data_IF_596751303990
#
_entry.id   IF_596751303990
#
_cell.length_a   1.000
_cell.length_b   1.000
_cell.length_c   1.000
_cell.angle_alpha   90.00
_cell.angle_beta   90.00
_cell.angle_gamma   90.00
#
_symmetry.space_group_name_H-M   'P 1'
#
loop_
_entity.id
_entity.type
_entity.pdbx_description
1 polymer ?
#
# COMPACT_ATOMS: atom_id res chain seq x y z
N UNK A 1 -1.12 -13.51 23.51
CA UNK A 1 -0.18 -13.36 22.01
C UNK A 1 -0.64 -13.25 20.73
N UNK A 2 -0.93 -12.14 20.33
CA UNK A 2 -1.25 -12.28 18.83
C UNK A 2 0.06 -12.08 17.93
N UNK A 3 0.85 -12.99 18.35
CA UNK A 3 2.09 -11.90 16.96
C UNK A 3 2.60 -13.74 16.71
N UNK A 4 3.37 -13.78 15.89
CA UNK A 4 4.24 -15.07 15.47
C UNK A 4 5.35 -15.56 16.52
N UNK A 5 5.91 -16.53 16.91
CA UNK A 5 6.88 -16.78 17.63
C UNK A 5 8.01 -16.39 17.07
N UNK A 6 8.37 -16.36 15.95
CA UNK A 6 9.74 -15.72 15.67
C UNK A 6 9.76 -14.31 15.70
N UNK A 7 8.66 -13.81 15.42
CA UNK A 7 8.46 -12.30 15.68
C UNK A 7 8.67 -11.53 16.86
N UNK A 8 8.47 -13.09 17.61
CA UNK A 8 8.81 -12.52 19.47
C UNK A 8 9.95 -12.57 19.96
N UNK A 9 10.95 -13.24 19.38
CA UNK A 9 11.62 -13.41 19.09
C UNK A 9 12.87 -12.31 18.77
N UNK A 10 12.29 -12.36 17.16
CA UNK A 10 13.37 -11.19 16.50
C UNK A 10 13.29 -10.02 17.51
N UNK A 11 12.18 -9.45 18.21
CA UNK A 11 12.02 -8.30 19.08
C UNK A 11 12.61 -8.31 20.53
N UNK A 12 12.91 -9.48 20.84
CA UNK A 12 13.64 -9.72 21.83
C UNK A 12 15.29 -9.55 22.04
N UNK A 13 15.69 -10.18 20.78
CA UNK A 13 17.29 -10.15 20.68
C UNK A 13 17.24 -8.99 20.05
N UNK A 14 16.58 -8.29 19.49
CA UNK A 14 16.88 -6.57 19.14
C UNK A 14 17.40 -6.18 20.48
N UNK A 15 16.14 -6.01 21.76
CA UNK A 15 16.09 -5.35 22.83
C UNK A 15 17.25 -5.81 23.66
N UNK A 16 17.14 -7.13 23.39
CA UNK A 16 18.74 -7.71 24.73
C UNK A 16 20.17 -7.05 23.76
N UNK A 17 20.14 -6.89 21.99
CA UNK A 17 21.39 -6.42 21.50
C UNK A 17 21.74 -4.95 21.75
N UNK A 18 20.38 -3.85 22.07
CA UNK A 18 20.56 -2.64 22.21
C UNK A 18 20.61 -1.89 23.73
N UNK A 19 20.42 -3.00 24.87
CA UNK A 19 20.46 -3.04 26.14
C UNK A 19 21.61 -3.71 26.83
N UNK A 20 22.74 -4.40 25.87
CA UNK A 20 23.63 -4.97 26.04
C UNK A 20 23.85 -6.22 27.33
N UNK A 21 22.71 -6.51 27.65
CA UNK A 21 22.49 -8.07 28.43
C UNK A 21 21.03 -8.70 27.94
N UNK A 22 21.44 -10.04 28.58
CA UNK A 22 20.00 -11.00 28.21
C UNK A 22 18.62 -10.88 29.08
N UNK A 23 17.45 -10.48 28.23
CA UNK A 23 16.01 -10.04 28.94
C UNK A 23 15.47 -11.53 30.01
N UNK A 24 16.12 -12.71 28.73
CA UNK A 24 15.23 -14.37 29.13
C UNK A 24 16.62 -14.74 29.31
N UNK A 25 16.50 -16.15 30.61
CA UNK A 25 17.21 -17.41 30.43
C UNK A 25 16.48 -18.62 30.06
N UNK A 26 16.60 -18.91 28.44
CA UNK A 26 15.99 -20.42 27.77
C UNK A 26 16.95 -21.39 28.03
N UNK A 27 15.74 -22.16 28.71
CA UNK A 27 16.17 -23.42 28.36
C UNK A 27 15.55 -24.10 26.89
N UNK A 28 16.47 -25.10 26.52
CA UNK A 28 16.07 -25.68 25.19
C UNK A 28 15.28 -27.25 25.29
N UNK A 29 14.34 -27.38 25.09
CA UNK A 29 13.41 -28.48 25.57
C UNK A 29 13.96 -29.87 25.30
N UNK A 30 14.37 -30.70 26.04
CA UNK A 30 13.74 -32.36 25.94
C UNK A 30 12.44 -32.93 26.13
N UNK A 31 12.41 -33.83 26.61
CA UNK A 31 11.34 -34.93 27.13
C UNK A 31 9.94 -34.18 28.04
N UNK A 32 10.71 -33.17 28.54
CA UNK A 32 9.90 -32.60 29.95
C UNK A 32 9.59 -30.81 29.68
N UNK A 33 10.01 -30.65 28.32
CA UNK A 33 9.32 -29.20 28.13
C UNK A 33 10.23 -28.15 28.22
N UNK A 34 10.72 -27.23 26.87
CA UNK A 34 10.90 -26.17 27.09
C UNK A 34 10.48 -24.89 28.22
N UNK A 35 11.76 -24.04 28.25
CA UNK A 35 11.10 -22.39 29.01
C UNK A 35 11.91 -21.56 28.79
N UNK A 36 11.37 -20.26 29.67
CA UNK A 36 12.35 -18.91 29.12
C UNK A 36 11.58 -17.97 30.38
N UNK A 37 12.70 -18.10 31.47
CA UNK A 37 12.14 -17.13 32.66
C UNK A 37 12.70 -15.92 32.62
N UNK A 38 12.62 -15.12 33.09
CA UNK A 38 13.40 -13.61 33.32
C UNK A 38 14.82 -13.62 33.79
N UNK A 39 15.74 -12.87 33.57
CA UNK A 39 17.09 -12.60 34.10
C UNK A 39 16.98 -11.72 35.17
N UNK A 40 17.58 -11.63 36.18
CA UNK A 40 17.36 -10.58 37.03
C UNK A 40 17.54 -9.11 36.59
N UNK A 41 18.16 -8.62 35.32
CA UNK A 41 18.39 -7.58 34.88
C UNK A 41 17.24 -7.51 34.29
N UNK A 42 16.39 -8.52 33.59
CA UNK A 42 14.86 -8.51 32.79
C UNK A 42 13.62 -7.97 33.62
N UNK A 43 14.25 -8.53 35.22
CA UNK A 43 12.86 -8.30 36.65
C UNK A 43 13.24 -6.95 36.86
N UNK A 44 14.72 -5.93 36.97
CA UNK A 44 14.84 -4.68 37.46
C UNK A 44 14.43 -3.88 36.45
N UNK A 45 14.73 -4.49 34.75
CA UNK A 45 14.17 -3.30 33.75
C UNK A 45 12.31 -3.35 33.84
N UNK A 46 11.72 -4.36 33.89
CA UNK A 46 10.62 -4.12 34.30
C UNK A 46 9.97 -3.60 35.80
N UNK A 47 10.43 -3.71 36.63
CA UNK A 47 10.35 -2.82 37.93
C UNK A 47 10.55 -1.05 37.72
N UNK A 48 11.41 -0.87 37.17
CA UNK A 48 11.90 0.49 36.87
C UNK A 48 10.78 1.15 35.29
N UNK A 49 10.85 0.32 34.67
CA UNK A 49 9.86 0.58 33.71
C UNK A 49 7.94 1.02 34.24
N UNK A 50 8.20 0.30 35.21
CA UNK A 50 6.24 0.00 35.24
C UNK A 50 6.87 1.38 36.71
N UNK A 51 7.65 1.87 37.40
CA UNK A 51 7.61 2.67 38.27
C UNK A 51 7.90 4.04 37.33
N UNK A 52 8.50 4.21 36.25
CA UNK A 52 8.64 5.47 35.14
C UNK A 52 7.54 5.45 34.72
N UNK A 53 6.59 4.53 34.19
CA UNK A 53 5.01 4.49 33.48
C UNK A 53 4.18 5.40 34.73
N UNK A 54 3.86 4.62 35.62
CA UNK A 54 3.42 5.05 36.63
C UNK A 54 3.41 6.71 37.58
N UNK A 55 4.59 6.88 37.72
CA UNK A 55 5.13 8.47 37.83
C UNK A 55 4.83 9.61 36.67
N UNK A 56 5.40 8.97 35.37
CA UNK A 56 5.09 10.03 34.13
C UNK A 56 3.77 9.72 33.82
N UNK A 57 2.92 9.09 34.08
CA UNK A 57 1.09 9.26 33.59
C UNK A 57 0.65 9.85 34.79
N UNK A 58 1.13 10.29 36.51
CA UNK A 58 0.77 11.18 37.44
C UNK A 58 1.13 12.40 36.90
N UNK A 59 2.42 13.03 36.08
CA UNK A 59 2.74 14.53 35.80
C UNK A 59 1.85 14.98 34.55
N UNK A 60 1.81 13.65 33.75
CA UNK A 60 1.58 14.10 32.53
C UNK A 60 -0.10 14.50 32.31
N UNK A 61 -0.82 13.39 33.27
CA UNK A 61 -2.18 13.84 33.71
C UNK A 61 -2.82 15.30 34.59
N UNK A 62 -1.35 15.61 35.58
CA UNK A 62 -1.54 17.08 36.00
C UNK A 62 -1.24 18.21 35.03
N UNK A 63 -0.12 18.06 34.10
CA UNK A 63 -0.02 18.98 32.84
C UNK A 63 -1.33 18.84 31.72
N UNK A 64 -1.57 17.58 32.00
CA UNK A 64 -2.93 17.66 31.13
C UNK A 64 -4.43 18.39 31.77
N UNK A 65 -4.15 18.18 32.84
CA UNK A 65 -5.43 18.88 33.57
C UNK A 65 -5.48 20.30 33.31
N UNK A 66 -3.80 20.57 33.67
CA UNK A 66 -3.70 22.13 33.76
C UNK A 66 -3.64 22.99 32.09
N UNK A 67 -3.23 22.39 31.33
CA UNK A 67 -3.35 22.82 29.99
C UNK A 67 -4.52 22.80 28.90
N UNK A 68 -5.22 21.82 29.11
CA UNK A 68 -5.77 21.21 28.53
C UNK A 68 -7.70 20.94 29.23
N UNK A 69 -8.07 21.88 30.44
CA UNK A 69 -8.86 21.87 30.99
C UNK A 69 -10.58 21.19 31.20
N UNK A 70 -10.55 21.59 29.25
CA UNK A 70 -12.09 20.97 28.84
C UNK A 70 -12.46 19.90 28.12
N UNK A 71 -10.68 19.27 27.89
CA UNK A 71 -10.90 18.09 27.28
C UNK A 71 -10.77 17.20 28.33
N UNK A 72 -10.48 16.90 29.50
CA UNK A 72 -9.88 15.77 30.39
C UNK A 72 -10.65 15.90 31.97
N UNK A 73 -11.52 15.65 31.99
CA UNK A 73 -12.88 15.65 33.18
C UNK A 73 -12.55 14.44 33.98
N UNK A 74 -11.33 13.53 33.76
CA UNK A 74 -11.21 12.13 34.84
C UNK A 74 -9.61 11.91 35.37
N UNK A 75 -9.50 11.32 36.54
CA UNK A 75 -8.29 10.85 36.69
C UNK A 75 -7.68 9.53 35.87
N UNK A 76 -6.62 9.60 34.72
CA UNK A 76 -6.02 8.44 33.92
C UNK A 76 -6.53 7.41 35.05
N UNK A 77 -7.18 6.16 34.33
CA UNK A 77 -7.16 5.07 35.17
C UNK A 77 -6.35 4.28 36.01
N UNK A 78 -5.72 3.81 36.41
CA UNK A 78 -4.72 3.49 37.30
C UNK A 78 -5.08 1.92 37.00
N UNK A 79 -4.74 1.43 35.44
CA UNK A 79 -4.68 -0.16 35.06
C UNK A 79 -4.56 -1.22 36.09
N UNK A 80 -5.29 -2.57 36.00
CA UNK A 80 -5.45 -3.20 36.37
C UNK A 80 -4.33 -4.48 37.11
N UNK A 81 -4.07 -4.09 38.68
CA UNK A 81 -3.30 -5.06 39.17
C UNK A 81 -3.18 -6.66 38.57
N UNK A 82 -2.72 -7.03 37.52
CA UNK A 82 -2.52 -9.09 37.23
C UNK A 82 -2.09 -9.34 38.60
N UNK A 83 -3.06 -10.15 39.30
CA UNK A 83 -2.33 -10.80 40.77
C UNK A 83 -1.34 -12.10 40.33
N UNK A 84 -1.07 -12.81 40.18
CA UNK A 84 -0.08 -14.08 39.96
C UNK A 84 -0.42 -15.02 40.40
N UNK A 85 -1.19 -16.43 40.55
CA UNK A 85 -2.20 -17.13 40.95
C UNK A 85 -1.91 -18.44 40.58
N UNK A 86 -0.46 -19.33 40.57
CA UNK A 86 -0.91 -20.18 39.91
C UNK A 86 -1.41 -21.66 41.11
N UNK A 87 -2.41 -22.38 40.49
CA UNK A 87 -2.38 -23.42 40.90
C UNK A 87 -3.23 -24.49 39.94
N UNK A 88 -3.04 -25.56 39.24
CA UNK A 88 -3.03 -27.05 39.11
C UNK A 88 -4.76 -27.31 38.80
N UNK A 89 -4.88 -28.33 37.88
CA UNK A 89 -5.57 -29.74 37.53
C UNK A 89 -7.02 -29.37 36.99
N UNK A 90 -7.34 -30.03 36.27
CA UNK A 90 -8.43 -30.95 35.86
C UNK A 90 -9.35 -30.12 35.46
N UNK A 91 -9.99 -30.53 33.89
CA UNK A 91 -10.95 -31.71 33.67
C UNK A 91 -12.44 -30.05 32.99
N UNK A 92 -13.08 -31.17 32.13
CA UNK A 92 -13.82 -30.11 30.64
C UNK A 92 -14.96 -29.95 30.29
N UNK A 93 -15.08 -28.76 29.58
CA UNK A 93 -16.27 -28.72 28.77
C UNK A 93 -16.47 -27.71 28.13
N UNK A 94 -16.60 -27.68 26.79
CA UNK A 94 -17.06 -26.77 25.40
C UNK A 94 -18.16 -25.82 25.78
N UNK A 95 -18.47 -24.41 24.92
CA UNK A 95 -17.90 -23.57 23.97
C UNK A 95 -19.03 -22.41 24.50
N UNK A 96 -18.25 -21.03 24.47
CA UNK A 96 -19.31 -19.87 25.04
C UNK A 96 -18.74 -18.54 23.91
N UNK A 97 -19.65 -17.81 23.26
CA UNK A 97 -18.83 -16.58 22.15
C UNK A 97 -18.58 -15.51 23.02
N UNK A 98 -17.91 -15.02 23.08
CA UNK A 98 -17.64 -13.22 23.62
C UNK A 98 -16.61 -13.03 23.06
N UNK A 99 -16.90 -11.82 22.18
CA UNK A 99 -15.94 -10.97 21.37
C UNK A 99 -15.63 -9.94 22.92
N UNK A 100 -14.04 -9.72 22.87
CA UNK A 100 -13.83 -8.45 23.74
C UNK A 100 -12.92 -8.13 22.84
N UNK A 101 -12.90 -6.64 22.66
CA UNK A 101 -11.99 -5.81 22.18
C UNK A 101 -10.66 -4.79 23.18
N UNK A 102 -9.66 -5.71 23.61
CA UNK A 102 -8.65 -5.28 24.22
C UNK A 102 -7.84 -4.19 23.58
N UNK A 103 -8.15 -3.06 23.58
CA UNK A 103 -7.52 -1.72 23.08
C UNK A 103 -5.31 -1.77 23.48
N UNK A 104 -4.67 -2.31 22.65
CA UNK A 104 -3.15 -1.86 22.77
C UNK A 104 -3.07 -0.35 22.62
N UNK A 105 -2.64 0.38 23.80
CA UNK A 105 -2.03 1.35 24.37
C UNK A 105 -0.42 0.94 23.54
N UNK A 106 0.04 1.47 22.48
CA UNK A 106 1.24 1.67 22.28
C UNK A 106 2.10 3.12 22.72
N UNK A 107 3.48 2.61 23.17
CA UNK A 107 4.55 3.56 23.45
C UNK A 107 5.22 4.59 23.09
N UNK A 108 4.93 5.70 22.57
CA UNK A 108 5.42 7.02 22.01
C UNK A 108 6.63 7.65 22.57
N UNK A 109 7.59 6.58 22.39
CA UNK A 109 9.47 7.48 22.04
C UNK A 109 9.07 8.52 21.40
N UNK A 110 9.49 9.33 21.57
CA UNK A 110 9.83 10.90 20.44
C UNK A 110 11.01 10.53 19.55
N UNK A 111 10.71 9.92 18.74
CA UNK A 111 11.49 9.42 17.08
C UNK A 111 11.12 10.57 16.22
N UNK A 112 11.60 11.01 15.17
CA UNK A 112 10.94 11.66 14.07
C UNK A 112 10.06 10.49 13.34
N UNK A 113 9.03 11.24 13.34
CA UNK A 113 7.74 10.72 12.88
C UNK A 113 7.86 10.81 11.24
N UNK A 114 8.42 9.99 10.67
CA UNK A 114 8.61 10.07 9.03
C UNK A 114 7.33 10.96 8.73
N UNK A 115 7.01 11.90 7.55
CA UNK A 115 6.07 12.59 6.55
C UNK A 115 5.55 11.48 5.99
N UNK A 116 4.02 11.63 5.63
CA UNK A 116 3.51 10.94 4.55
C UNK A 116 4.23 11.50 3.72
N UNK A 117 3.99 10.21 2.59
CA UNK A 117 4.22 10.55 1.04
C UNK A 117 2.95 10.27 0.26
N UNK A 118 2.05 11.15 -0.32
CA UNK A 118 1.12 10.60 -0.97
C UNK A 118 1.01 10.40 -2.26
N UNK A 119 0.66 8.87 -2.65
CA UNK A 119 0.25 9.05 -4.07
C UNK A 119 -1.08 8.79 -4.48
N UNK A 120 -1.19 10.09 -5.76
CA UNK A 120 -2.65 9.90 -6.10
C UNK A 120 -2.76 8.45 -7.09
N UNK A 121 -3.49 7.76 -7.10
CA UNK A 121 -3.49 6.59 -8.10
C UNK A 121 -3.26 5.10 -7.27
N UNK A 122 -3.68 4.20 -7.73
CA UNK A 122 -2.99 2.85 -7.65
C UNK A 122 -3.03 1.77 -8.58
N UNK A 123 -3.38 2.15 -9.70
CA UNK A 123 -3.19 1.35 -11.20
C UNK A 123 -1.76 0.87 -11.13
N UNK A 124 -1.90 0.27 -12.26
CA UNK A 124 -0.19 -0.34 -12.65
C UNK A 124 0.98 0.57 -12.88
N UNK A 125 0.85 1.63 -13.68
CA UNK A 125 2.30 2.17 -12.87
C UNK A 125 2.34 3.04 -11.80
N UNK A 126 1.28 3.63 -11.09
CA UNK A 126 1.61 4.07 -9.29
C UNK A 126 1.54 2.79 -8.59
N UNK A 127 1.43 1.58 -8.52
CA UNK A 127 1.67 0.38 -8.14
C UNK A 127 2.93 0.42 -8.04
N UNK A 128 3.70 0.10 -9.33
CA UNK A 128 5.01 0.16 -8.91
C UNK A 128 5.91 1.22 -8.01
N UNK A 129 5.44 2.41 -8.22
CA UNK A 129 5.64 3.46 -7.50
C UNK A 129 5.80 3.42 -5.74
N UNK A 130 4.37 2.70 -5.76
CA UNK A 130 4.13 2.77 -4.55
C UNK A 130 4.81 1.72 -3.71
N UNK A 131 5.56 0.84 -4.62
CA UNK A 131 6.24 -0.75 -3.93
C UNK A 131 7.47 -0.06 -3.64
N UNK A 132 8.46 0.78 -4.77
CA UNK A 132 9.82 1.07 -4.51
C UNK A 132 9.73 2.01 -3.35
N UNK A 133 8.62 3.14 -3.18
CA UNK A 133 8.48 3.89 -2.07
C UNK A 133 8.54 3.15 -0.15
N UNK A 134 7.72 2.48 -0.85
CA UNK A 134 7.28 1.21 0.41
C UNK A 134 8.66 0.53 1.03
N UNK A 135 8.94 -0.27 -0.43
CA UNK A 135 10.55 -0.97 -0.19
C UNK A 135 11.57 -0.21 0.58
N UNK A 136 11.60 1.44 -0.26
CA UNK A 136 12.58 2.06 0.36
C UNK A 136 11.85 2.46 1.81
N UNK A 137 11.60 2.07 2.87
CA UNK A 137 10.95 2.39 4.03
C UNK A 137 10.45 3.88 4.36
N UNK A 138 9.94 4.72 3.18
CA UNK A 138 9.04 5.65 3.20
C UNK A 138 7.58 5.18 3.72
N UNK A 139 7.22 6.42 4.65
CA UNK A 139 5.66 6.04 5.02
C UNK A 139 4.96 6.70 4.18
N UNK A 140 4.18 5.62 3.26
CA UNK A 140 3.37 5.71 1.72
C UNK A 140 1.59 5.80 2.74
N UNK A 141 0.96 6.73 2.04
CA UNK A 141 -0.49 6.64 1.67
C UNK A 141 -0.99 6.98 0.46
N UNK A 142 -1.94 6.14 0.13
CA UNK A 142 -2.42 6.55 -1.48
C UNK A 142 -4.12 6.81 -1.76
N UNK A 143 -4.01 7.76 -2.71
CA UNK A 143 -6.00 7.65 -3.25
C UNK A 143 -6.27 7.09 -4.09
N UNK A 144 -7.49 7.09 -4.38
CA UNK A 144 -7.83 6.51 -5.63
C UNK A 144 -9.24 6.69 -6.02
N UNK A 145 -9.71 6.63 -7.41
CA UNK A 145 -11.43 6.81 -7.51
C UNK A 145 -12.11 5.66 -7.10
N UNK A 146 -13.41 6.04 -7.04
CA UNK A 146 -14.62 4.70 -6.90
C UNK A 146 -14.67 3.73 -7.60
N UNK A 147 -14.16 3.54 -8.76
CA UNK A 147 -14.26 2.83 -9.51
C UNK A 147 -13.41 2.78 -10.64
N UNK A 148 -12.10 2.48 -9.85
CA UNK A 148 -10.68 2.10 -10.60
C UNK A 148 -10.84 1.42 -11.40
N UNK A 149 -9.88 1.91 -13.16
CA UNK A 149 -10.40 1.04 -14.60
C UNK A 149 -9.05 0.57 -15.18
N UNK A 150 -8.34 0.01 -13.81
CA UNK A 150 -6.86 -0.72 -13.90
C UNK A 150 -7.61 -1.95 -14.77
N UNK A 151 -6.61 -2.30 -15.53
CA UNK A 151 -6.81 -3.83 -16.93
C UNK A 151 -6.42 -4.79 -16.60
N UNK A 152 -4.90 -4.28 -15.65
CA UNK A 152 -3.56 -4.97 -15.37
C UNK A 152 -3.87 -5.07 -13.74
N UNK A 153 -5.46 -6.04 -13.54
CA UNK A 153 -5.89 -5.52 -12.22
C UNK A 153 -4.95 -6.58 -11.15
N UNK A 154 -4.65 -7.68 -11.60
CA UNK A 154 -3.32 -8.67 -10.18
C UNK A 154 -2.23 -7.75 -10.08
N UNK A 155 -1.76 -6.86 -11.08
CA UNK A 155 -0.43 -6.04 -10.83
C UNK A 155 -0.91 -4.72 -10.19
N UNK A 156 -2.25 -4.48 -9.75
CA UNK A 156 -2.48 -3.19 -9.32
C UNK A 156 -3.11 -3.02 -7.83
N UNK A 157 -2.77 -2.11 -6.97
CA UNK A 157 -3.43 -1.86 -5.44
C UNK A 157 -4.78 -1.49 -5.84
N UNK A 158 -5.15 -0.97 -6.46
CA UNK A 158 -6.41 -0.48 -6.63
C UNK A 158 -7.40 -0.85 -6.82
N UNK A 159 -7.32 -2.46 -6.74
CA UNK A 159 -8.51 -4.11 -6.30
C UNK A 159 -8.65 -3.68 -4.51
N UNK A 160 -7.94 -2.87 -3.64
CA UNK A 160 -8.83 -3.05 -2.37
C UNK A 160 -9.64 -2.03 -2.32
N UNK A 161 -10.08 -0.83 -3.72
CA UNK A 161 -11.01 -0.15 -3.37
C UNK A 161 -12.38 -1.30 -3.56
N UNK A 162 -12.23 -2.01 -4.27
CA UNK A 162 -13.13 -3.21 -4.58
C UNK A 162 -13.47 -4.05 -3.42
N UNK A 163 -12.34 -4.75 -2.74
CA UNK A 163 -11.89 -6.18 -1.88
C UNK A 163 -11.97 -5.55 -0.61
N UNK A 164 -11.58 -4.18 -0.26
CA UNK A 164 -11.09 -3.60 0.54
C UNK A 164 -9.67 -3.82 1.21
N UNK A 165 -9.17 -4.94 0.36
CA UNK A 165 -7.75 -5.13 0.54
C UNK A 165 -7.07 -5.69 -0.58
N UNK A 166 -5.68 -5.73 -0.92
CA UNK A 166 -5.00 -5.73 -2.36
C UNK A 166 -3.49 -6.28 -1.69
N UNK A 167 -3.07 -6.75 -2.68
CA UNK A 167 -1.91 -7.68 -2.14
C UNK A 167 -0.92 -7.51 -3.22
N UNK A 168 0.18 -6.84 -4.04
CA UNK A 168 1.12 -7.23 -5.10
C UNK A 168 2.57 -6.98 -4.66
N UNK A 169 3.81 -7.54 -5.06
CA UNK A 169 4.70 -8.58 -4.75
C UNK A 169 5.08 -8.31 -3.07
N UNK A 170 4.18 -8.46 -2.35
CA UNK A 170 4.01 -8.44 -0.79
C UNK A 170 4.22 -7.32 -0.24
N UNK A 171 3.05 -5.98 -1.05
CA UNK A 171 2.99 -4.92 -0.49
C UNK A 171 1.41 -4.96 -0.42
N UNK A 172 1.20 -5.26 1.02
CA UNK A 172 -0.64 -4.98 1.30
C UNK A 172 -1.18 -3.94 1.38
N UNK A 173 -2.18 -3.87 0.53
CA UNK A 173 -2.95 -2.23 0.97
C UNK A 173 -4.23 -2.53 1.57
N UNK A 174 -4.44 -1.83 2.24
CA UNK A 174 -6.31 -1.60 2.97
C UNK A 174 -6.97 -0.56 2.65
N UNK A 175 -8.03 -0.40 2.02
CA UNK A 175 -9.09 0.45 2.09
C UNK A 175 -9.49 1.13 3.70
N UNK A 176 -9.27 2.54 3.54
CA UNK A 176 -9.39 3.25 4.63
C UNK A 176 -10.40 4.22 4.80
N UNK A 177 -10.96 4.80 6.00
CA UNK A 177 -11.55 5.93 5.96
C UNK A 177 -11.31 7.33 6.69
N UNK A 178 -10.18 6.75 7.51
CA UNK A 178 -10.06 7.78 8.51
C UNK A 178 -8.22 7.87 8.79
N UNK A 179 -8.12 9.42 9.13
CA UNK A 179 -6.74 9.20 9.72
C UNK A 179 -6.04 8.14 10.76
N UNK A 180 -7.30 8.07 11.49
CA UNK A 180 -6.44 7.05 12.56
C UNK A 180 -6.92 5.40 12.00
N UNK A 181 -7.18 4.77 10.89
CA UNK A 181 -7.08 3.70 10.45
C UNK A 181 -5.76 3.81 9.67
N UNK A 182 -5.46 5.13 8.98
CA UNK A 182 -4.46 5.25 8.15
C UNK A 182 -3.27 4.82 9.08
N UNK A 183 -3.24 5.30 9.97
CA UNK A 183 -2.10 5.25 11.18
C UNK A 183 -1.84 4.01 11.37
N UNK A 184 -2.94 3.56 11.69
CA UNK A 184 -2.69 1.65 12.41
C UNK A 184 -2.34 0.91 11.43
N UNK A 185 -2.99 1.03 10.01
CA UNK A 185 -2.26 0.24 8.68
C UNK A 185 -1.01 0.32 8.54
N UNK A 186 -0.51 1.61 9.04
CA UNK A 186 1.22 1.95 8.71
C UNK A 186 1.85 1.51 9.54
N UNK A 187 1.23 1.26 11.13
CA UNK A 187 1.67 0.43 12.27
C UNK A 187 1.77 -1.11 11.57
N UNK A 188 1.20 -1.44 11.13
CA UNK A 188 1.10 -3.10 10.94
C UNK A 188 1.98 -3.57 9.48
N UNK A 189 2.59 -2.39 9.03
CA UNK A 189 3.55 -2.25 7.78
C UNK A 189 2.14 -2.47 6.27
N UNK A 190 1.38 -2.12 6.42
CA UNK A 190 -0.01 -1.95 5.16
C UNK A 190 -0.31 -1.07 4.69
N UNK A 191 -0.02 -0.87 3.47
CA UNK A 191 -0.40 1.01 2.49
C UNK A 191 -1.85 1.27 3.08
N UNK A 192 -2.31 2.37 3.30
CA UNK A 192 -3.31 3.06 3.70
C UNK A 192 -3.76 3.35 2.22
N UNK A 193 -4.99 2.91 1.77
CA UNK A 193 -5.44 3.45 0.47
C UNK A 193 -6.91 4.58 1.05
N UNK A 194 -7.47 5.56 0.72
CA UNK A 194 -8.43 6.27 0.71
C UNK A 194 -9.11 6.20 -0.92
N UNK A 195 -10.52 5.55 -0.42
CA UNK A 195 -11.04 6.37 -1.76
C UNK A 195 -11.60 7.51 -2.10
N UNK A 196 -11.02 8.71 -2.35
CA UNK A 196 -11.01 10.29 -2.60
C UNK A 196 -10.33 10.31 -3.73
N UNK A 197 -11.30 10.68 -4.20
CA UNK A 197 -10.96 11.13 -6.01
C UNK A 197 -10.50 12.83 -6.07
N UNK A 198 -10.70 13.85 -4.80
CA UNK A 198 -10.47 14.99 -4.82
C UNK A 198 -8.76 15.16 -4.54
N UNK A 199 -8.62 14.07 -3.74
CA UNK A 199 -7.04 14.40 -2.51
C UNK A 199 -7.19 14.68 -1.52
N UNK A 200 -8.83 14.92 -0.78
CA UNK A 200 -9.64 15.96 0.16
C UNK A 200 -8.63 15.92 1.25
N UNK A 201 -7.91 14.23 1.67
CA UNK A 201 -7.26 13.71 2.67
C UNK A 201 -6.17 14.70 2.71
N UNK A 202 -4.99 15.57 1.94
CA UNK A 202 -4.14 15.96 1.93
C UNK A 202 -4.24 17.25 3.24
N UNK A 203 -5.69 17.37 3.18
CA UNK A 203 -5.99 18.82 4.34
C UNK A 203 -5.64 18.23 6.23
N UNK A 204 -5.70 16.45 5.88
CA UNK A 204 -5.82 16.16 6.98
C UNK A 204 -4.00 15.24 7.36
N UNK A 205 -3.66 14.82 5.97
CA UNK A 205 -2.22 14.08 6.17
C UNK A 205 -1.26 14.94 6.24
N UNK A 206 -1.49 16.48 6.06
CA UNK A 206 -0.42 17.05 5.25
C UNK A 206 1.07 16.21 5.11
N UNK A 207 1.01 16.11 3.57
CA UNK A 207 1.75 15.39 3.38
C UNK A 207 3.23 15.97 2.61
N UNK A 208 4.39 15.59 2.75
CA UNK A 208 5.87 16.51 2.64
C UNK A 208 5.90 16.33 1.30
N UNK A 209 5.17 15.60 0.41
CA UNK A 209 4.94 15.01 -0.60
C UNK A 209 3.80 14.17 -1.28
N UNK A 210 3.15 14.94 -2.39
CA UNK A 210 2.22 14.39 -3.53
C UNK A 210 3.02 13.93 -4.91
N UNK A 211 2.63 12.48 -4.85
CA UNK A 211 2.88 12.35 -6.65
C UNK A 211 1.54 12.21 -7.18
N UNK A 212 1.32 12.39 -8.51
CA UNK A 212 0.52 12.95 -8.97
C UNK A 212 0.42 11.39 -10.53
N UNK A 213 0.24 10.29 -10.00
CA UNK A 213 0.07 8.96 -11.07
C UNK A 213 -1.25 8.13 -11.38
N UNK A 214 -1.98 9.04 -11.52
CA UNK A 214 -3.44 8.58 -12.12
C UNK A 214 -3.11 8.57 -13.46
N UNK A 215 -2.52 9.17 -14.31
CA UNK A 215 -2.11 9.00 -15.36
C UNK A 215 -3.13 9.41 -16.48
N UNK A 216 -3.89 10.68 -16.14
CA UNK A 216 -4.87 11.23 -16.44
C UNK A 216 -4.32 11.72 -18.12
N UNK A 217 -3.29 12.20 -18.44
CA UNK A 217 -2.84 12.63 -19.62
C UNK A 217 -3.49 13.95 -19.51
N UNK A 218 -3.80 14.45 -18.59
CA UNK A 218 -3.92 15.98 -18.67
C UNK A 218 -4.19 16.38 -17.06
N UNK A 219 -4.02 17.41 -16.59
CA UNK A 219 -3.92 17.88 -14.91
C UNK A 219 -5.84 17.76 -14.58
N UNK A 220 -5.48 16.92 -13.90
CA UNK A 220 -7.17 16.95 -13.11
C UNK A 220 -7.52 17.50 -11.61
N UNK A 221 -6.08 18.46 -11.61
CA UNK A 221 -6.08 19.26 -10.34
C UNK A 221 -5.12 19.20 -9.48
N UNK A 222 -3.76 18.62 -9.82
CA UNK A 222 -2.80 18.63 -9.08
C UNK A 222 -1.60 20.00 -9.13
N UNK A 223 -1.18 20.35 -7.97
CA UNK A 223 -0.98 22.19 -8.25
C UNK A 223 0.60 21.90 -7.18
N UNK A 224 1.40 22.26 -7.26
CA UNK A 224 2.77 22.78 -6.63
C UNK A 224 2.48 23.02 -5.05
N UNK A 225 1.13 23.43 -4.84
CA UNK A 225 0.78 23.94 -3.56
C UNK A 225 0.16 22.59 -2.38
N UNK A 226 -0.04 21.66 -3.51
CA UNK A 226 -1.05 20.47 -2.50
C UNK A 226 0.11 19.80 -1.35
N UNK A 227 1.65 19.86 -1.89
CA UNK A 227 2.80 19.84 -0.77
C UNK A 227 4.16 20.75 -0.95
N UNK A 228 4.95 20.38 -0.05
CA UNK A 228 6.03 21.20 -0.36
C UNK A 228 7.27 20.01 -1.19
N UNK A 229 6.69 19.33 -1.43
CA UNK A 229 7.30 18.41 -3.19
C UNK A 229 6.59 17.78 -3.64
N UNK A 230 6.12 18.35 -5.61
CA UNK A 230 5.10 17.52 -6.26
C UNK A 230 6.09 16.84 -7.42
N UNK A 231 5.28 15.79 -7.84
CA UNK A 231 5.93 15.26 -8.82
C UNK A 231 4.48 14.55 -9.56
N UNK A 232 4.76 15.00 -11.27
CA UNK A 232 3.75 14.49 -11.54
C UNK A 232 4.42 13.36 -13.06
N UNK A 233 3.44 12.18 -12.53
CA UNK A 233 3.65 11.45 -13.20
C UNK A 233 3.45 10.78 -14.87
N UNK A 234 3.99 11.35 -16.46
CA UNK A 234 3.98 10.99 -17.56
C UNK A 234 3.21 12.40 -18.11
N UNK A 235 2.37 12.33 -19.23
CA UNK A 235 1.60 13.68 -20.03
C UNK A 235 0.65 14.39 -19.22
N UNK A 236 0.88 15.67 -19.07
CA UNK A 236 -0.37 16.50 -18.76
C UNK A 236 0.16 17.12 -17.44
N UNK A 237 1.22 17.13 -17.21
CA UNK A 237 2.03 17.77 -16.17
C UNK A 237 3.34 18.76 -17.08
N UNK A 238 3.68 19.81 -17.00
CA UNK A 238 4.92 20.82 -16.69
C UNK A 238 5.36 21.08 -15.16
N UNK A 239 6.87 20.32 -15.39
CA UNK A 239 7.55 20.76 -14.40
C UNK A 239 7.85 22.06 -14.55
N UNK A 240 7.33 22.79 -12.91
CA UNK A 240 8.18 23.92 -12.48
C UNK A 240 6.79 25.14 -12.54
N UNK A 241 5.62 25.01 -13.48
CA UNK A 241 4.44 25.54 -13.68
C UNK A 241 3.38 24.69 -12.57
N UNK A 242 3.15 23.25 -13.10
CA UNK A 242 2.24 22.38 -12.57
C UNK A 242 2.62 21.56 -11.26
N UNK A 243 4.20 21.06 -11.26
CA UNK A 243 4.91 20.07 -10.18
C UNK A 243 5.97 20.47 -10.10
N UNK A 244 6.50 20.23 -8.85
CA UNK A 244 8.12 20.53 -9.20
C UNK A 244 8.83 19.75 -9.85
N UNK A 245 8.73 18.47 -10.27
CA UNK A 245 9.46 17.31 -11.36
C UNK A 245 8.25 16.82 -12.01
N UNK A 246 8.52 16.32 -13.22
CA UNK A 246 8.05 15.39 -13.92
C UNK A 246 8.20 14.26 -14.64
N UNK A 247 8.30 12.97 -14.01
CA UNK A 247 8.83 11.72 -14.66
C UNK A 247 8.32 11.02 -15.73
N UNK A 248 9.03 11.16 -16.81
CA UNK A 248 9.06 10.43 -18.17
C UNK A 248 8.71 8.40 -17.94
N UNK A 249 7.41 8.46 -18.67
CA UNK A 249 6.46 7.37 -19.08
C UNK A 249 6.47 6.70 -20.22
N UNK A 250 6.88 7.46 -21.31
CA UNK A 250 7.03 6.87 -22.57
C UNK A 250 8.43 5.53 -22.72
N UNK A 251 7.72 5.04 -23.35
CA UNK A 251 8.63 3.51 -23.69
C UNK A 251 10.03 4.11 -24.37
N UNK A 252 11.19 4.11 -24.29
CA UNK A 252 12.30 4.40 -25.03
C UNK A 252 13.37 4.85 -24.07
N UNK A 253 14.51 5.16 -24.41
CA UNK A 253 15.62 6.33 -24.25
C UNK A 253 15.54 6.80 -22.54
N UNK A 254 14.26 7.48 -22.79
CA UNK A 254 14.02 8.68 -21.37
C UNK A 254 13.08 8.12 -20.29
N UNK A 255 13.10 7.01 -20.61
CA UNK A 255 12.33 6.01 -19.69
C UNK A 255 12.22 6.24 -18.14
N UNK A 256 11.85 7.10 -17.44
CA UNK A 256 11.88 7.02 -15.61
C UNK A 256 12.88 8.29 -15.41
N UNK A 257 13.31 9.04 -16.99
CA UNK A 257 14.10 10.28 -16.76
C UNK A 257 13.26 11.30 -15.80
N UNK A 258 13.72 11.72 -15.01
CA UNK A 258 13.21 13.20 -14.19
C UNK A 258 13.17 14.50 -14.83
N UNK A 259 12.31 15.21 -15.28
CA UNK A 259 12.38 16.42 -16.01
C UNK A 259 11.72 17.53 -14.83
N UNK A 260 13.01 18.62 -14.80
CA UNK A 260 12.41 19.87 -13.84
C UNK A 260 12.06 20.69 -14.34
N UNK A 261 12.05 20.93 -16.31
CA UNK A 261 12.05 22.40 -16.57
C UNK A 261 10.83 21.53 -17.70
N UNK A 262 9.48 22.00 -17.76
CA UNK A 262 8.65 21.57 -19.16
C UNK A 262 8.18 20.47 -18.85
N UNK A 263 7.56 19.67 -20.36
CA UNK A 263 7.17 18.20 -20.16
C UNK A 263 7.31 17.19 -20.19
N UNK A 264 6.38 15.81 -19.96
CA UNK A 264 7.26 14.58 -20.88
C UNK A 264 6.29 14.73 -22.11
N UNK A 265 7.09 13.41 -22.86
CA UNK A 265 6.92 13.22 -24.14
C UNK A 265 5.22 13.15 -24.08
N UNK A 266 4.50 13.71 -24.73
CA UNK A 266 2.72 13.79 -25.01
C UNK A 266 2.20 12.40 -25.44
N UNK A 267 1.45 12.31 -25.12
CA UNK A 267 0.47 10.84 -24.97
C UNK A 267 0.35 10.40 -26.56
N UNK A 268 1.23 9.66 -27.47
CA UNK A 268 0.91 9.21 -28.55
C UNK A 268 -0.01 8.47 -29.21
N UNK A 269 -0.94 7.96 -28.06
CA UNK A 269 -1.96 6.91 -28.36
C UNK A 269 -1.34 5.68 -29.04
N UNK A 270 0.17 5.39 -29.13
CA UNK A 270 0.32 4.30 -29.84
C UNK A 270 1.10 3.29 -28.40
N UNK A 271 0.15 1.99 -28.13
CA UNK A 271 1.17 1.06 -27.40
C UNK A 271 2.49 0.85 -27.54
N UNK A 272 3.56 0.62 -26.69
CA UNK A 272 5.03 -0.20 -27.12
C UNK A 272 4.65 -1.34 -27.84
N UNK A 273 5.85 -1.59 -28.95
CA UNK A 273 5.65 -2.86 -29.08
C UNK A 273 6.40 -3.74 -28.17
N UNK A 274 5.75 -5.48 -28.36
CA UNK A 274 6.19 -6.67 -27.72
C UNK A 274 5.92 -7.85 -28.37
N UNK A 275 6.99 -8.20 -29.12
CA UNK A 275 7.10 -9.24 -29.44
C UNK A 275 6.65 -9.68 -31.16
N UNK A 276 7.09 -8.00 -31.63
CA UNK A 276 6.29 -7.33 -33.21
C UNK A 276 5.39 -7.09 -32.67
N UNK A 277 4.12 -6.88 -31.79
CA UNK A 277 3.27 -6.65 -32.06
C UNK A 277 3.06 -4.78 -30.99
N UNK A 278 1.80 -3.85 -31.59
CA UNK A 278 1.82 -2.61 -30.86
C UNK A 278 0.13 -2.45 -30.70
N UNK A 279 -0.05 -1.89 -31.50
CA UNK A 279 -1.86 -1.58 -31.34
C UNK A 279 -2.65 -2.95 -30.63
N UNK A 280 -2.06 -4.13 -31.50
CA UNK A 280 -3.50 -5.32 -32.02
C UNK A 280 -2.86 -5.83 -30.37
N UNK A 281 -1.88 -5.53 -29.44
CA UNK A 281 -2.29 -6.34 -28.02
C UNK A 281 -3.24 -5.52 -26.96
N UNK A 282 -3.87 -4.59 -27.13
CA UNK A 282 -4.92 -3.78 -26.07
C UNK A 282 -5.90 -3.57 -27.49
N UNK A 283 -6.99 -4.34 -26.71
CA UNK A 283 -8.41 -4.13 -27.07
C UNK A 283 -9.08 -3.04 -26.31
N UNK A 284 -10.31 -2.52 -27.27
CA UNK A 284 -10.84 -1.62 -26.72
C UNK A 284 -12.47 -2.16 -27.29
N UNK A 285 -13.45 -1.92 -26.07
CA UNK A 285 -14.48 -2.28 -25.61
C UNK A 285 -15.54 -1.61 -27.52
N UNK A 286 -16.25 -2.97 -27.72
CA UNK A 286 -16.63 -2.58 -29.02
C UNK A 286 -18.48 -1.94 -28.85
N UNK A 287 -18.51 -2.03 -27.67
CA UNK A 287 -19.91 -1.51 -26.92
C UNK A 287 -19.75 -0.58 -25.61
N UNK A 288 -20.74 -0.01 -25.32
CA UNK A 288 -20.80 0.36 -24.19
C UNK A 288 -21.76 -0.87 -23.06
N UNK A 289 -21.62 -0.88 -21.57
CA UNK A 289 -22.37 -1.84 -21.04
C UNK A 289 -21.44 -2.84 -20.07
N UNK A 290 -22.14 -3.49 -19.06
CA UNK A 290 -21.27 -4.10 -18.37
C UNK A 290 -20.11 -5.49 -18.95
N UNK A 291 -19.22 -5.38 -17.94
CA UNK A 291 -18.60 -6.22 -18.33
C UNK A 291 -18.87 -7.55 -17.69
N UNK A 292 -18.88 -8.46 -18.70
CA UNK A 292 -19.10 -9.80 -18.47
C UNK A 292 -17.83 -11.07 -19.21
N UNK A 293 -17.41 -11.68 -17.90
CA UNK A 293 -16.43 -12.95 -18.17
C UNK A 293 -17.02 -13.74 -18.82
N UNK A 294 -16.19 -14.91 -19.89
CA UNK A 294 -16.53 -15.85 -20.77
C UNK A 294 -15.96 -17.15 -19.41
N UNK A 295 -17.04 -17.93 -19.43
CA UNK A 295 -16.69 -19.42 -18.90
C UNK A 295 -15.80 -20.41 -19.60
N UNK A 296 -15.16 -21.13 -19.73
CA UNK A 296 -14.66 -21.85 -20.32
C UNK A 296 -15.30 -22.97 -19.38
N UNK A 297 -15.47 -24.36 -20.10
CA UNK A 297 -16.34 -25.15 -20.04
C UNK A 297 -17.65 -25.41 -19.04
N UNK A 298 -17.92 -24.07 -19.25
CA UNK A 298 -19.28 -23.39 -18.26
C UNK A 298 -18.82 -22.95 -16.93
N UNK A 299 -17.24 -23.31 -16.73
CA UNK A 299 -16.84 -23.57 -15.09
C UNK A 299 -15.86 -22.34 -15.03
N UNK A 300 -15.00 -22.15 -15.49
CA UNK A 300 -13.27 -21.36 -14.87
C UNK A 300 -13.53 -20.46 -16.06
N UNK A 301 -13.72 -18.69 -15.77
CA UNK A 301 -13.74 -17.87 -16.26
C UNK A 301 -12.15 -17.59 -17.00
N UNK A 302 -12.59 -17.54 -18.20
CA UNK A 302 -11.36 -16.92 -19.11
C UNK A 302 -11.22 -14.97 -18.67
N UNK A 303 -9.79 -15.15 -17.57
CA UNK A 303 -9.16 -13.81 -16.80
C UNK A 303 -7.84 -14.25 -16.88
N UNK A 304 -7.26 -12.91 -16.93
CA UNK A 304 -5.84 -12.42 -16.24
C UNK A 304 -5.03 -13.76 -16.55
N UNK A 305 -3.92 -14.33 -17.29
CA UNK A 305 -3.25 -15.34 -17.34
C UNK A 305 -3.43 -16.77 -17.92
N UNK A 306 -4.60 -16.29 -18.85
CA UNK A 306 -5.21 -17.23 -19.75
C UNK A 306 -4.39 -17.28 -20.76
N UNK A 307 -4.27 -18.57 -21.54
CA UNK A 307 -4.12 -18.44 -23.07
C UNK A 307 -4.97 -18.03 -23.75
N UNK A 308 -4.92 -17.06 -24.52
CA UNK A 308 -5.93 -17.24 -26.08
C UNK A 308 -5.87 -17.29 -27.23
N UNK A 309 -6.74 -17.50 -28.19
CA UNK A 309 -6.41 -17.47 -29.57
C UNK A 309 -6.74 -16.01 -29.89
N UNK A 310 -6.43 -15.89 -31.25
CA UNK A 310 -7.32 -15.35 -32.11
C UNK A 310 -8.82 -15.43 -32.28
N UNK A 311 -9.46 -14.68 -32.12
CA UNK A 311 -11.09 -14.78 -32.60
C UNK A 311 -11.47 -14.99 -31.52
N UNK A 312 -11.05 -15.95 -30.60
CA UNK A 312 -11.79 -16.11 -29.11
C UNK A 312 -12.29 -15.31 -28.71
N UNK A 313 -13.61 -15.65 -28.07
CA UNK A 313 -14.53 -15.15 -27.17
C UNK A 313 -13.71 -14.81 -25.08
N UNK A 314 -13.01 -13.73 -25.46
CA UNK A 314 -12.21 -13.41 -23.95
C UNK A 314 -14.02 -12.36 -22.97
N UNK A 315 -14.47 -11.97 -23.03
CA UNK A 315 -15.58 -11.68 -22.20
C UNK A 315 -16.66 -10.71 -23.44
N UNK A 316 -17.30 -10.08 -22.59
CA UNK A 316 -18.94 -9.33 -22.79
C UNK A 316 -18.65 -7.81 -22.45
N UNK A 317 -19.10 -7.33 -23.53
CA UNK A 317 -19.79 -5.69 -23.25
C UNK A 317 -20.54 -5.66 -23.20
N UNK A 318 -21.88 -5.83 -22.46
CA UNK A 318 -23.23 -5.92 -22.39
C UNK A 318 -23.67 -7.07 -23.30
N UNK A 319 -24.50 -7.17 -24.18
CA UNK A 319 -24.63 -8.14 -24.90
C UNK A 319 -23.34 -8.61 -26.47
N UNK A 320 -22.88 -7.39 -26.58
CA UNK A 320 -21.44 -7.23 -27.37
C UNK A 320 -20.30 -8.45 -27.26
N UNK A 321 -19.79 -9.37 -28.13
CA UNK A 321 -19.04 -10.14 -27.85
C UNK A 321 -17.45 -9.68 -27.94
N UNK A 322 -16.61 -9.65 -27.09
CA UNK A 322 -14.77 -8.87 -26.82
C UNK A 322 -13.96 -10.38 -27.32
N UNK A 323 -13.59 -10.09 -28.35
CA UNK A 323 -13.00 -10.67 -29.07
C UNK A 323 -11.18 -10.39 -29.34
N UNK A 324 -10.34 -11.79 -28.52
CA UNK A 324 -8.94 -11.60 -28.76
C UNK A 324 -8.45 -11.53 -29.87
N UNK A 325 -7.86 -10.37 -29.98
CA UNK A 325 -7.39 -9.80 -31.14
C UNK A 325 -5.57 -10.23 -31.94
N UNK A 326 -5.02 -11.57 -30.93
CA UNK A 326 -3.87 -12.23 -31.33
C UNK A 326 -3.71 -13.48 -30.42
N UNK A 327 -3.12 -14.17 -30.92
CA UNK A 327 -2.35 -15.42 -30.17
C UNK A 327 -1.45 -14.75 -28.80
N UNK A 328 -2.34 -15.43 -27.66
CA UNK A 328 -1.13 -15.13 -26.44
C UNK A 328 -1.59 -15.39 -25.00
N UNK A 329 -1.13 -14.39 -24.06
CA UNK A 329 -1.63 -14.23 -22.60
C UNK A 329 -2.41 -13.50 -22.31
N UNK A 330 -3.46 -13.28 -22.23
CA UNK A 330 -4.42 -12.50 -21.68
C UNK A 330 -3.60 -12.13 -20.14
N UNK A 331 -3.22 -10.81 -20.63
CA UNK A 331 -2.09 -10.07 -19.27
C UNK A 331 -2.98 -9.32 -18.48
N UNK A 332 -4.22 -8.20 -19.29
CA UNK A 332 -4.88 -7.58 -18.63
C UNK A 332 -6.46 -7.88 -18.83
N UNK A 333 -7.40 -7.60 -17.97
CA UNK A 333 -9.23 -7.80 -18.42
C UNK A 333 -9.18 -7.01 -17.03
N UNK A 334 -10.57 -6.11 -17.75
CA UNK A 334 -11.03 -4.99 -16.64
C UNK A 334 -12.09 -5.47 -15.48
N UNK A 335 -11.71 -5.58 -14.70
CA UNK A 335 -13.21 -5.94 -14.11
C UNK A 335 -14.25 -6.81 -14.50
N UNK A 336 -14.98 -7.58 -13.53
CA UNK A 336 -16.53 -7.84 -14.13
C UNK A 336 -17.38 -6.93 -13.56
N UNK A 337 -18.44 -6.97 -14.13
CA UNK A 337 -19.63 -5.78 -13.79
C UNK A 337 -18.91 -4.49 -14.32
N UNK A 338 -17.88 -4.19 -14.02
CA UNK A 338 -17.53 -2.69 -14.61
C UNK A 338 -18.01 -1.88 -15.86
N UNK A 339 -18.85 -0.88 -15.76
CA UNK A 339 -19.91 -0.09 -16.93
C UNK A 339 -18.38 0.47 -17.48
N UNK A 340 -18.37 -0.03 -18.79
CA UNK A 340 -17.73 -0.02 -19.60
C UNK A 340 -18.23 1.46 -21.04
N UNK A 341 -17.28 2.07 -21.77
CA UNK A 341 -17.57 2.92 -22.83
C UNK A 341 -17.23 2.31 -24.17
N UNK A 342 -17.92 2.37 -24.78
CA UNK A 342 -17.38 2.03 -26.50
C UNK A 342 -15.96 2.45 -26.29
N UNK A 343 -14.91 2.27 -27.21
CA UNK A 343 -13.42 2.79 -27.26
C UNK A 343 -13.28 3.17 -25.87
N UNK A 344 -13.09 2.51 -24.29
CA UNK A 344 -12.46 2.63 -23.27
C UNK A 344 -11.88 1.26 -23.64
N UNK A 345 -10.16 1.48 -23.44
CA UNK A 345 -9.71 0.22 -23.13
C UNK A 345 -10.13 -0.67 -21.63
N UNK A 346 -10.13 -1.92 -22.44
CA UNK A 346 -10.47 -3.14 -21.26
C UNK A 346 -10.24 -4.79 -21.45
N UNK A 347 -8.54 -4.92 -22.50
CA UNK A 347 -7.96 -5.69 -22.14
C UNK A 347 -6.17 -5.63 -22.41
N UNK A 348 -5.51 -6.16 -22.75
CA UNK A 348 -4.26 -6.65 -23.45
C UNK A 348 -3.59 -8.10 -22.98
N UNK A 349 -3.01 -8.49 -24.25
CA UNK A 349 -2.87 -9.53 -24.74
C UNK A 349 -1.08 -9.55 -25.32
N UNK A 350 -0.44 -10.45 -23.86
CA UNK A 350 1.16 -10.66 -24.66
C UNK A 350 1.58 -11.72 -25.42
N UNK A 351 2.05 -11.85 -26.50
CA UNK A 351 2.04 -12.56 -27.45
C UNK A 351 2.97 -13.70 -26.76
N UNK A 352 3.60 -13.61 -26.00
CA UNK A 352 4.78 -13.89 -25.29
C UNK A 352 4.34 -15.20 -23.64
N UNK A 353 4.37 -16.66 -24.62
CA UNK A 353 3.55 -17.76 -23.62
C UNK A 353 4.25 -17.40 -22.04
N UNK A 354 6.43 -17.12 -21.71
CA UNK A 354 6.35 -16.85 -20.29
C UNK A 354 6.18 -15.76 -19.63
N UNK A 355 4.94 -14.97 -20.51
CA UNK A 355 3.96 -13.74 -19.46
C UNK A 355 3.28 -13.96 -19.04
N UNK A 356 2.63 -15.58 -19.02
CA UNK A 356 2.14 -16.08 -17.53
C UNK A 356 1.97 -15.87 -16.41
N UNK A 357 3.91 -16.18 -16.29
CA UNK A 357 4.18 -16.25 -15.21
C UNK A 357 4.45 -14.48 -14.35
N UNK A 358 4.29 -13.73 -15.26
CA UNK A 358 4.24 -12.11 -14.81
C UNK A 358 3.03 -11.39 -14.47
N UNK A 359 1.89 -12.10 -14.44
CA UNK A 359 0.40 -11.07 -14.86
C UNK A 359 0.18 -10.17 -13.20
N UNK A 360 0.84 -10.85 -11.98
CA UNK A 360 0.61 -10.52 -10.97
C UNK A 360 1.94 -9.47 -9.97
N UNK A 361 3.09 -9.22 -11.13
CA UNK A 361 3.61 -8.36 -11.46
C UNK A 361 4.01 -7.29 -11.90
N UNK A 362 4.23 -5.85 -11.01
CA UNK A 362 4.97 -4.80 -11.91
C UNK A 362 5.89 -4.63 -13.24
N UNK A 363 5.13 -3.98 -14.01
CA UNK A 363 6.27 -4.34 -15.12
C UNK A 363 7.43 -4.05 -15.24
N UNK A 364 8.26 -3.84 -16.23
CA UNK A 364 9.84 -3.28 -16.32
C UNK A 364 9.72 -1.29 -16.32
N UNK A 365 8.25 -1.40 -17.26
CA UNK A 365 8.03 0.45 -17.38
C UNK A 365 7.12 0.64 -15.98
N UNK A 366 6.80 0.15 -15.20
CA UNK A 366 6.12 0.69 -13.84
C UNK A 366 7.70 0.67 -12.53
N UNK A 367 8.52 -0.17 -12.71
CA UNK A 367 9.74 -0.03 -12.59
C UNK A 367 11.02 0.81 -12.40
N UNK A 368 10.50 1.32 -13.61
CA UNK A 368 11.71 2.22 -14.15
C UNK A 368 11.25 3.72 -13.65
N UNK A 369 9.79 3.75 -14.22
CA UNK A 369 9.01 5.00 -13.72
C UNK A 369 9.55 5.49 -11.91
N UNK A 370 9.13 3.81 -11.28
CA UNK A 370 9.75 3.80 -9.91
C UNK A 370 10.41 4.94 -9.79
N UNK A 371 11.57 3.84 -10.21
CA UNK A 371 12.99 4.61 -9.93
C UNK A 371 13.26 6.51 -10.17
N UNK A 372 12.70 6.76 -11.30
CA UNK A 372 12.74 8.15 -11.13
C UNK A 372 12.14 8.71 -10.73
N UNK A 373 10.86 8.02 -10.12
CA UNK A 373 9.60 9.15 -8.96
C UNK A 373 10.51 8.93 -7.36
N UNK A 374 11.77 8.24 -7.01
CA UNK A 374 12.32 8.19 -5.87
C UNK A 374 13.55 8.80 -6.38
N UNK A 375 14.14 9.24 -7.40
CA UNK A 375 15.29 10.26 -7.88
C UNK A 375 14.45 11.33 -7.64
N UNK A 376 13.58 11.76 -8.01
CA UNK A 376 12.88 13.34 -7.72
C UNK A 376 12.42 13.18 -6.72
N UNK A 377 11.88 12.48 -5.79
CA UNK A 377 11.57 12.70 -4.52
C UNK A 377 12.77 13.17 -3.64
N UNK A 378 14.06 12.39 -3.56
CA UNK A 378 15.28 12.56 -2.62
C UNK A 378 15.89 13.96 -3.23
N UNK A 379 15.79 14.30 -4.43
CA UNK A 379 16.30 15.00 -5.55
C UNK A 379 15.67 16.79 -4.40
N UNK A 380 14.75 16.65 -4.73
CA UNK A 380 13.50 17.75 -3.84
C UNK A 380 13.33 17.87 -2.91
N UNK A 381 13.66 16.47 -1.98
CA UNK A 381 13.86 16.61 -0.45
C UNK A 381 15.11 17.81 -0.37
N UNK A 382 16.43 17.17 -0.85
CA UNK A 382 17.63 17.42 -0.93
C UNK A 382 17.70 19.28 -0.81
N UNK A 383 17.11 19.40 -2.22
CA UNK A 383 16.97 20.71 -2.76
C UNK A 383 16.42 21.86 -2.08
N UNK A 384 14.86 21.56 -1.12
CA UNK A 384 14.17 22.17 0.05
C UNK A 384 14.49 21.79 1.27
N UNK A 385 15.62 21.10 1.75
CA UNK A 385 15.74 20.90 2.70
C UNK A 385 14.59 19.86 3.54
N UNK A 386 13.91 19.03 3.00
CA UNK A 386 12.81 18.11 3.34
C UNK A 386 13.27 17.12 4.35
N UNK A 387 13.18 16.27 5.28
CA UNK A 387 13.13 15.41 5.65
C UNK A 387 12.45 14.11 5.28
N UNK A 388 12.57 13.30 4.80
CA UNK A 388 11.46 12.53 4.33
C UNK A 388 11.72 10.83 4.90
N UNK A 389 12.95 10.54 5.72
CA UNK A 389 13.21 9.26 6.35
C UNK A 389 13.97 9.63 7.67
#
# INVERSE_FOLDING_TARGET
MNMSYSKAWTVLHGCEAQLGFALLNSRIGGRCGGGAELTEEGKRLLENYRAFEKEAGRELGDLAKKYFPGYFSEDFPEEPRGESGGRNCRGPREPGNGESQESLQGTASGGFKRPWILVRGAGDLATGIILRLWSCGFRVAVTECRKPSAIRRRAALCEAVWEGTSCVEGARCRRVETLRQAELAEEEGVIPLFVDEEAACIRLLHPAAVIDAILAKRNLGTAREMAPITVGVGPGFTAGEDVDAVVETMRGHFLGRVIWQGAAIPNTGIPGEIGGFSSERVIHSPASGPMRFVKENGKTAVDIGAAVKKGQIIAWAGDTPVYASLDGVLRGLIREGYEVKKGLKIADIDPRPEQAAFCDTVSDKARAVAGGTVEALLEASARKGIRLL
#
